data_IF_766398579713
#
_entry.id   IF_766398579713
#
_cell.length_a   1.000
_cell.length_b   1.000
_cell.length_c   1.000
_cell.angle_alpha   90.00
_cell.angle_beta   90.00
_cell.angle_gamma   90.00
#
_symmetry.space_group_name_H-M   'P 1'
#
loop_
_entity.id
_entity.type
_entity.pdbx_description
1 polymer ?
#
# COMPACT_ATOMS: atom_id res chain seq x y z
N UNK A 1 -12.84 -20.71 -11.89
CA UNK A 1 -12.42 -21.43 -10.89
C UNK A 1 -11.43 -19.90 -9.85
N UNK A 2 -11.21 -20.11 -8.69
CA UNK A 2 -10.87 -19.11 -7.80
C UNK A 2 -9.34 -19.55 -7.95
N UNK A 3 -8.58 -18.48 -7.63
CA UNK A 3 -6.97 -18.59 -7.32
C UNK A 3 -6.58 -17.87 -6.77
N UNK A 4 -5.85 -18.24 -5.81
CA UNK A 4 -5.19 -17.94 -3.90
C UNK A 4 -4.00 -17.42 -4.36
N UNK A 5 -3.02 -16.33 -4.23
CA UNK A 5 -1.92 -16.40 -4.32
C UNK A 5 -1.19 -15.79 -2.69
N UNK A 6 -0.69 -16.45 -2.05
CA UNK A 6 0.19 -15.74 -0.91
C UNK A 6 1.46 -15.38 -0.92
N UNK A 7 1.90 -14.01 -0.82
CA UNK A 7 3.51 -13.67 -0.46
C UNK A 7 3.58 -13.43 0.82
N UNK A 8 4.71 -13.25 1.76
CA UNK A 8 5.58 -13.16 2.97
C UNK A 8 5.98 -11.89 2.61
N UNK A 9 6.92 -11.32 3.80
CA UNK A 9 7.82 -10.59 3.58
C UNK A 9 7.52 -9.01 2.93
N UNK A 10 6.44 -8.45 3.26
CA UNK A 10 5.34 -8.00 2.40
C UNK A 10 5.42 -6.70 3.54
N UNK A 11 6.09 -5.58 2.79
CA UNK A 11 6.16 -3.76 3.78
C UNK A 11 5.09 -3.12 3.34
N UNK A 12 4.68 -1.77 3.95
CA UNK A 12 3.32 -1.04 3.59
C UNK A 12 4.11 0.62 4.31
N UNK A 13 4.39 1.08 3.49
CA UNK A 13 4.61 2.69 3.58
C UNK A 13 3.17 4.00 3.26
N UNK A 14 2.56 4.28 4.13
CA UNK A 14 1.67 5.30 4.07
C UNK A 14 1.86 6.27 4.52
N UNK A 15 1.37 7.35 3.62
CA UNK A 15 1.39 9.06 4.16
C UNK A 15 0.30 9.54 4.04
N UNK A 16 0.18 10.04 5.27
CA UNK A 16 -1.66 10.96 5.41
C UNK A 16 -1.22 12.44 5.10
N UNK A 17 -2.71 12.94 4.71
CA UNK A 17 -2.52 14.44 4.96
C UNK A 17 -1.60 14.63 4.06
N UNK A 18 -1.63 14.52 2.61
CA UNK A 18 -0.43 14.56 1.48
C UNK A 18 -1.63 15.73 0.94
N UNK A 19 -1.26 17.68 0.56
CA UNK A 19 -1.47 18.46 0.07
C UNK A 19 -1.94 17.96 -1.84
N UNK A 20 -2.81 17.83 -2.11
CA UNK A 20 -3.45 17.29 -3.29
C UNK A 20 -2.94 18.09 -4.50
N UNK A 21 -2.25 19.57 -4.33
CA UNK A 21 -1.75 20.26 -5.57
C UNK A 21 -0.14 19.98 -5.75
N UNK A 22 0.30 18.97 -5.11
CA UNK A 22 1.97 19.21 -4.71
C UNK A 22 1.95 18.13 -5.76
N UNK A 23 3.62 17.36 -6.25
CA UNK A 23 3.82 16.41 -6.95
C UNK A 23 4.18 15.49 -6.17
N UNK A 24 3.68 14.95 -4.91
CA UNK A 24 3.97 13.88 -4.20
C UNK A 24 4.21 12.86 -4.41
N UNK A 25 2.92 12.15 -4.95
CA UNK A 25 2.95 11.02 -5.52
C UNK A 25 4.16 10.49 -6.55
N UNK A 26 4.25 11.37 -7.24
CA UNK A 26 5.35 10.91 -8.63
C UNK A 26 6.48 11.48 -8.16
N UNK A 27 7.03 12.40 -6.79
CA UNK A 27 8.08 12.56 -6.79
C UNK A 27 8.78 11.52 -6.09
N UNK A 28 7.72 10.69 -4.97
CA UNK A 28 8.72 10.04 -3.97
C UNK A 28 8.24 8.70 -4.67
N UNK A 29 7.60 7.96 -5.62
CA UNK A 29 7.59 6.77 -6.54
C UNK A 29 8.90 7.09 -7.50
N UNK A 30 9.24 8.39 -7.78
CA UNK A 30 10.57 8.16 -8.48
C UNK A 30 11.66 8.46 -8.15
N UNK A 31 11.94 8.88 -6.36
CA UNK A 31 12.92 8.78 -5.71
C UNK A 31 13.15 7.36 -5.01
N UNK A 32 11.89 7.00 -4.94
CA UNK A 32 12.01 4.97 -4.20
C UNK A 32 12.48 4.35 -5.58
N UNK A 33 11.96 4.46 -6.68
CA UNK A 33 12.47 3.90 -8.02
C UNK A 33 13.90 4.04 -8.26
N UNK A 34 14.46 5.14 -8.23
CA UNK A 34 16.08 5.62 -8.53
C UNK A 34 16.77 4.60 -7.37
N UNK A 35 16.46 4.46 -6.07
CA UNK A 35 16.99 3.65 -4.93
C UNK A 35 16.72 2.28 -5.24
N UNK A 36 16.38 1.81 -6.14
CA UNK A 36 16.22 0.50 -6.88
C UNK A 36 15.36 -0.57 -6.19
N UNK A 37 13.92 0.50 -5.13
CA UNK A 37 13.10 0.08 -4.71
C UNK A 37 12.11 -0.55 -5.64
N UNK A 38 11.38 -2.04 -5.69
CA UNK A 38 10.38 -2.26 -6.74
C UNK A 38 9.32 -2.05 -5.42
N UNK A 39 8.24 -0.95 -6.14
CA UNK A 39 6.84 -0.55 -5.79
C UNK A 39 5.79 -1.79 -6.40
N UNK A 40 4.89 -2.55 -5.68
CA UNK A 40 4.45 -3.86 -5.99
C UNK A 40 2.79 -3.31 -6.24
N UNK A 41 2.05 -2.75 -4.68
CA UNK A 41 0.60 -2.18 -5.22
C UNK A 41 0.87 -0.97 -4.61
N UNK A 42 0.03 0.05 -5.22
CA UNK A 42 -0.18 1.34 -4.65
C UNK A 42 -1.81 2.10 -4.09
N UNK A 43 -2.01 2.06 -3.07
CA UNK A 43 -3.38 2.94 -2.94
C UNK A 43 -3.36 4.35 -2.27
N UNK A 44 -4.24 4.79 -3.16
CA UNK A 44 -4.57 6.53 -2.80
C UNK A 44 -6.34 6.60 -2.40
N UNK A 45 -6.41 7.47 -1.41
CA UNK A 45 -7.81 7.78 -1.38
C UNK A 45 -7.77 8.95 -2.19
N UNK A 46 -9.49 9.43 -2.15
CA UNK A 46 -9.75 10.43 -3.19
C UNK A 46 -9.61 11.66 -2.12
N UNK A 47 -9.14 12.77 -2.49
CA UNK A 47 -9.14 14.35 -2.15
C UNK A 47 -10.34 14.71 -0.99
N UNK A 48 -9.95 14.90 0.04
CA UNK A 48 -10.88 15.60 0.95
C UNK A 48 -10.07 16.70 1.70
N UNK A 49 -10.67 18.01 1.71
CA UNK A 49 -10.21 19.27 1.52
C UNK A 49 -9.03 19.72 1.00
N UNK A 50 -8.43 18.84 -0.01
CA UNK A 50 -7.26 19.37 -0.93
C UNK A 50 -6.34 18.19 0.28
N UNK A 51 -6.24 17.46 0.69
CA UNK A 51 -5.80 16.61 1.13
C UNK A 51 -6.09 14.94 0.45
N UNK A 52 -4.72 14.00 0.77
CA UNK A 52 -5.42 13.16 0.61
C UNK A 52 -4.60 11.62 1.47
N UNK A 53 -4.61 10.26 1.13
CA UNK A 53 -3.98 9.50 1.83
C UNK A 53 -2.98 8.65 0.74
N UNK A 54 -1.76 8.10 0.93
CA UNK A 54 -1.42 7.37 -0.19
C UNK A 54 -0.43 6.33 0.81
N UNK A 55 -0.56 5.20 0.08
CA UNK A 55 0.36 3.65 0.63
C UNK A 55 0.68 3.05 -0.57
N UNK A 56 2.32 2.67 -0.37
CA UNK A 56 2.38 1.53 -1.23
C UNK A 56 3.27 0.36 -0.40
N UNK A 57 2.88 -1.15 -1.21
CA UNK A 57 3.91 -2.06 -0.80
C UNK A 57 5.40 -2.46 -1.08
N UNK A 58 5.40 -2.70 -0.58
CA UNK A 58 7.32 -3.41 -1.02
C UNK A 58 7.79 -4.49 -0.26
N UNK A 59 8.78 -5.15 -0.47
CA UNK A 59 9.71 -6.22 0.10
C UNK A 59 10.57 -6.06 1.52
N UNK A 60 9.83 -6.21 2.17
CA UNK A 60 10.75 -6.16 3.92
C UNK A 60 12.47 -6.08 3.44
N UNK A 61 13.00 -6.61 2.48
CA UNK A 61 14.41 -6.25 2.45
C UNK A 61 14.77 -5.33 2.30
N UNK A 62 13.68 -4.46 1.53
CA UNK A 62 13.95 -2.91 1.13
C UNK A 62 13.93 -1.89 1.69
N UNK A 63 13.83 -2.37 3.48
CA UNK A 63 13.49 -1.19 4.49
C UNK A 63 14.54 -0.15 4.84
N UNK A 64 16.08 -0.87 4.78
CA UNK A 64 17.06 -0.15 5.23
C UNK A 64 17.01 0.70 4.19
N UNK A 65 16.94 0.76 2.62
CA UNK A 65 17.20 1.16 1.51
C UNK A 65 16.23 2.39 1.35
N UNK A 66 14.30 2.21 1.94
CA UNK A 66 13.58 3.03 1.76
C UNK A 66 13.76 4.20 3.31
N UNK A 67 14.55 3.70 4.31
CA UNK A 67 14.94 4.66 5.42
C UNK A 67 15.92 5.83 5.02
N UNK A 68 16.50 5.38 4.13
CA UNK A 68 17.73 6.41 3.48
C UNK A 68 17.21 7.47 2.73
N UNK A 69 16.38 6.67 2.24
CA UNK A 69 15.28 7.87 0.88
C UNK A 69 14.01 8.87 1.46
N UNK A 70 13.74 8.35 2.54
CA UNK A 70 12.22 9.18 3.33
C UNK A 70 12.78 10.50 3.46
N UNK A 71 13.58 10.37 4.44
CA UNK A 71 13.76 11.96 5.04
C UNK A 71 13.88 12.56 3.59
N UNK A 72 14.47 12.61 2.66
CA UNK A 72 14.49 13.45 1.52
C UNK A 72 13.38 13.60 0.82
N UNK A 73 12.35 12.89 0.98
CA UNK A 73 11.16 13.01 0.74
C UNK A 73 10.62 13.76 1.69
N UNK A 74 10.47 13.27 2.88
CA UNK A 74 9.48 13.98 4.11
C UNK A 74 10.17 15.55 4.73
N UNK A 75 10.78 15.52 4.56
CA UNK A 75 11.82 16.92 4.95
C UNK A 75 11.16 18.23 3.88
N UNK A 76 10.73 18.08 2.53
CA UNK A 76 10.39 19.02 1.68
C UNK A 76 9.32 19.22 2.20
N UNK A 77 8.54 17.94 2.29
CA UNK A 77 6.97 18.26 2.41
C UNK A 77 6.24 18.26 3.75
N UNK A 78 7.19 17.68 4.76
CA UNK A 78 6.68 17.95 5.92
C UNK A 78 5.37 16.64 6.34
N UNK A 79 5.06 15.68 6.08
CA UNK A 79 5.16 14.83 5.56
C UNK A 79 5.49 13.83 6.39
N UNK A 80 4.74 12.99 7.93
CA UNK A 80 5.36 11.90 8.49
C UNK A 80 4.81 10.28 7.52
N UNK A 81 5.91 9.72 7.32
CA UNK A 81 5.80 8.50 7.11
C UNK A 81 5.39 7.17 7.89
N UNK A 82 4.29 6.36 7.70
CA UNK A 82 4.13 5.34 8.51
C UNK A 82 4.65 4.20 8.38
N UNK A 83 5.89 2.94 9.05
CA UNK A 83 6.28 2.21 8.15
C UNK A 83 5.68 0.67 8.92
N UNK A 84 5.15 0.00 8.56
CA UNK A 84 4.59 -1.45 8.66
C UNK A 84 5.37 -2.76 7.93
N UNK A 85 6.13 -3.64 8.53
CA UNK A 85 6.41 -4.55 8.36
C UNK A 85 5.87 -6.30 8.09
N UNK A 86 6.59 -7.01 7.52
CA UNK A 86 5.57 -8.60 8.22
C UNK A 86 4.40 -8.55 7.84
N UNK A 87 4.39 -8.03 6.69
CA UNK A 87 2.81 -8.51 6.24
C UNK A 87 2.80 -8.98 5.23
N UNK A 88 1.49 -10.36 4.96
CA UNK A 88 1.18 -11.22 4.26
C UNK A 88 0.27 -10.14 2.71
N UNK A 89 0.75 -10.32 1.89
CA UNK A 89 -0.29 -9.86 0.78
C UNK A 89 -1.04 -11.39 -0.08
N UNK A 90 -2.10 -11.27 0.27
CA UNK A 90 -2.63 -12.49 -0.53
C UNK A 90 -3.69 -11.74 -1.62
N UNK A 91 -3.65 -12.45 -3.14
CA UNK A 91 -4.36 -12.10 -4.25
C UNK A 91 -5.24 -13.49 -4.64
N UNK A 92 -6.19 -12.55 -5.09
CA UNK A 92 -7.48 -13.45 -4.74
C UNK A 92 -8.16 -13.56 -6.39
N UNK A 93 -8.20 -14.32 -7.45
CA UNK A 93 -8.72 -14.12 -8.65
C UNK A 93 -9.56 -14.89 -9.02
N UNK A 94 -10.87 -14.57 -8.89
CA UNK A 94 -12.20 -15.90 -9.27
C UNK A 94 -12.99 -14.66 -10.62
N UNK A 95 -13.40 -15.82 -11.33
CA UNK A 95 -14.62 -14.97 -12.50
C UNK A 95 -15.63 -15.02 -11.14
N UNK A 96 -16.17 -15.75 -10.62
CA UNK A 96 -16.97 -15.04 -9.65
C UNK A 96 -17.30 -13.92 -9.08
N UNK A 97 -15.97 -13.17 -8.80
CA UNK A 97 -15.90 -11.49 -8.53
C UNK A 97 -16.77 -10.89 -9.84
N UNK A 98 -16.77 -11.35 -11.16
CA UNK A 98 -17.39 -10.39 -12.04
C UNK A 98 -19.20 -10.67 -12.06
N UNK A 99 -19.71 -11.67 -11.58
CA UNK A 99 -21.03 -12.11 -12.02
C UNK A 99 -21.86 -12.72 -10.91
N UNK A 100 -21.45 -12.55 -9.34
CA UNK A 100 -21.44 -12.60 -8.08
C UNK A 100 -21.37 -11.64 -6.82
N UNK A 101 -22.51 -10.85 -7.02
CA UNK A 101 -22.14 -9.89 -5.98
C UNK A 101 -22.38 -10.28 -4.56
N UNK A 102 -21.39 -9.87 -3.55
CA UNK A 102 -21.18 -10.61 -2.02
C UNK A 102 -19.78 -11.05 -2.45
N UNK A 103 -19.22 -11.78 -3.34
CA UNK A 103 -17.99 -12.30 -3.18
C UNK A 103 -16.54 -11.33 -2.24
N UNK A 104 -16.20 -10.34 -2.21
CA UNK A 104 -15.48 -9.64 -1.84
C UNK A 104 -16.17 -9.46 0.15
N UNK A 105 -17.50 -9.30 0.26
CA UNK A 105 -18.25 -9.58 1.39
C UNK A 105 -16.93 -10.85 2.04
N UNK A 106 -17.56 -12.05 1.22
CA UNK A 106 -17.32 -13.38 1.74
C UNK A 106 -15.67 -13.59 2.27
N UNK A 107 -14.69 -12.61 1.68
CA UNK A 107 -13.26 -12.33 1.49
C UNK A 107 -13.17 -11.84 3.05
N UNK A 108 -13.79 -11.02 2.95
CA UNK A 108 -13.37 -9.78 3.98
C UNK A 108 -13.96 -10.49 5.72
N UNK A 109 -15.04 -11.01 4.91
CA UNK A 109 -15.65 -11.81 6.37
C UNK A 109 -15.13 -12.89 6.87
N UNK A 110 -14.25 -13.89 6.07
CA UNK A 110 -13.47 -15.04 6.12
C UNK A 110 -12.50 -14.34 6.90
N UNK A 111 -11.50 -12.59 6.41
CA UNK A 111 -10.22 -12.06 7.19
C UNK A 111 -11.16 -11.45 9.00
N UNK A 112 -12.07 -11.21 9.42
CA UNK A 112 -13.03 -11.04 10.14
C UNK A 112 -12.77 -12.03 11.13
N UNK A 113 -12.94 -13.70 10.67
CA UNK A 113 -13.52 -14.85 11.47
C UNK A 113 -11.82 -15.21 11.62
N UNK A 114 -10.99 -14.99 11.17
CA UNK A 114 -9.40 -14.91 11.89
C UNK A 114 -8.75 -14.09 12.52
N UNK A 115 -9.26 -13.31 13.25
CA UNK A 115 -9.12 -11.72 13.59
C UNK A 115 -7.77 -11.10 12.74
N UNK A 116 -7.81 -11.60 11.53
CA UNK A 116 -6.99 -10.34 10.41
C UNK A 116 -7.26 -9.39 10.46
N UNK A 117 -5.96 -8.37 10.95
CA UNK A 117 -6.09 -7.10 10.55
C UNK A 117 -5.91 -6.77 8.83
N UNK A 118 -6.95 -6.06 8.17
CA UNK A 118 -6.72 -5.45 6.52
C UNK A 118 -6.16 -4.50 6.59
N UNK A 119 -4.52 -4.47 6.07
CA UNK A 119 -4.08 -2.65 6.12
C UNK A 119 -4.34 -2.28 4.95
N UNK A 120 -4.32 -2.65 4.23
CA UNK A 120 -4.53 -1.92 2.63
C UNK A 120 -5.28 -3.18 1.72
N UNK A 121 -6.14 -2.33 0.39
CA UNK A 121 -6.66 -3.15 -0.09
C UNK A 121 -6.07 -2.20 -1.99
#
# INVERSE_FOLDING_TARGET
MTDIKVYENISIVTFSDVPSRKRFVSTTLSAVAESGINVDMISQTPPKSDMFSFGFTFSDDDIPTLLTVLPRITAVHGITPCVNSGNVKIVIKSEEMIDQAGFAAKVFQACENICADVMLI
#
